data_IF_190701952972
#
_entry.id   IF_190701952972
#
_cell.length_a   1.000
_cell.length_b   1.000
_cell.length_c   1.000
_cell.angle_alpha   90.00
_cell.angle_beta   90.00
_cell.angle_gamma   90.00
#
_symmetry.space_group_name_H-M   'P 1'
#
loop_
_entity.id
_entity.type
_entity.pdbx_description
1 polymer ?
#
# COMPACT_ATOMS: atom_id res chain seq x y z
N UNK A 1 -34.71 14.40 4.74
CA UNK A 1 -34.16 13.62 5.71
C UNK A 1 -32.84 13.09 4.86
N UNK A 2 -33.78 12.26 4.13
CA UNK A 2 -32.33 11.68 2.92
C UNK A 2 -31.67 12.73 1.92
N UNK A 3 -31.90 13.40 1.56
CA UNK A 3 -31.60 14.64 1.01
C UNK A 3 -30.52 15.54 1.17
N UNK A 4 -30.57 16.24 2.59
CA UNK A 4 -29.78 16.55 3.48
C UNK A 4 -28.92 15.71 3.74
N UNK A 5 -29.29 14.27 4.37
CA UNK A 5 -27.88 13.76 4.45
C UNK A 5 -26.90 12.75 3.29
N UNK A 6 -27.81 13.06 1.83
CA UNK A 6 -26.90 12.69 0.52
C UNK A 6 -25.91 14.03 0.13
N UNK A 7 -26.68 15.16 0.63
CA UNK A 7 -25.58 16.34 0.51
C UNK A 7 -24.77 16.20 1.39
N UNK A 8 -24.49 16.13 2.22
CA UNK A 8 -24.00 16.16 3.50
C UNK A 8 -22.59 14.81 2.76
N UNK A 9 -23.04 14.08 2.85
CA UNK A 9 -21.56 12.75 2.39
C UNK A 9 -21.42 13.17 1.16
N UNK A 10 -22.30 13.85 0.17
CA UNK A 10 -21.33 14.51 -1.25
C UNK A 10 -20.57 15.40 -0.96
N UNK A 11 -20.92 16.48 -0.10
CA UNK A 11 -19.97 17.50 0.62
C UNK A 11 -18.64 16.61 1.19
N UNK A 12 -18.84 16.16 1.93
CA UNK A 12 -17.61 15.54 2.93
C UNK A 12 -16.86 14.48 1.82
N UNK A 13 -17.12 13.62 0.69
CA UNK A 13 -16.46 13.45 -0.43
C UNK A 13 -16.00 14.55 -0.98
N UNK A 14 -16.26 15.70 -1.06
CA UNK A 14 -15.42 16.24 -2.22
C UNK A 14 -14.92 16.61 -1.45
N UNK A 15 -14.97 17.43 -0.26
CA UNK A 15 -13.97 18.29 0.26
C UNK A 15 -12.81 17.30 0.92
N UNK A 16 -12.94 15.72 1.38
CA UNK A 16 -12.06 15.07 1.07
C UNK A 16 -11.57 14.51 -0.15
N UNK A 17 -11.65 14.08 -1.05
CA UNK A 17 -11.22 14.32 -2.84
C UNK A 17 -10.42 15.19 -2.78
N UNK A 18 -10.42 16.83 -2.49
CA UNK A 18 -10.08 18.24 -2.44
C UNK A 18 -9.04 18.19 -1.81
N UNK A 19 -9.04 17.51 -0.48
CA UNK A 19 -8.19 17.50 0.80
C UNK A 19 -6.73 16.78 0.30
N UNK A 20 -6.98 16.00 -0.34
CA UNK A 20 -6.17 14.67 -1.08
C UNK A 20 -5.43 15.48 -2.16
N UNK A 21 -5.39 15.94 -2.78
CA UNK A 21 -4.84 16.82 -4.22
C UNK A 21 -4.40 18.16 -3.00
N UNK A 22 -4.57 18.68 -2.08
CA UNK A 22 -3.88 19.89 -1.40
C UNK A 22 -2.93 18.75 -0.90
N UNK A 23 -2.82 17.68 -0.09
CA UNK A 23 -1.96 17.11 0.41
C UNK A 23 -0.81 16.49 -0.43
N UNK A 24 -1.24 16.75 -1.81
CA UNK A 24 -0.15 16.12 -3.27
C UNK A 24 0.42 17.86 -3.07
N UNK A 25 -0.04 18.47 -3.13
CA UNK A 25 0.63 19.65 -3.39
C UNK A 25 1.90 20.95 -2.36
N UNK A 26 1.01 20.43 -0.97
CA UNK A 26 1.56 21.19 -0.01
C UNK A 26 2.32 20.44 1.33
N UNK A 27 2.21 19.52 1.17
CA UNK A 27 2.35 18.34 1.88
C UNK A 27 1.81 17.83 3.14
N UNK A 28 1.81 16.78 4.04
CA UNK A 28 0.99 16.23 4.83
C UNK A 28 0.64 16.43 6.09
N UNK A 29 1.78 17.68 7.08
CA UNK A 29 1.58 17.98 7.79
C UNK A 29 0.93 19.28 7.33
N UNK A 30 1.20 20.07 6.55
CA UNK A 30 0.05 21.37 6.00
C UNK A 30 -1.51 20.85 6.38
N UNK A 31 -1.67 19.47 5.83
CA UNK A 31 -3.05 19.36 5.46
C UNK A 31 -3.49 19.01 6.75
N UNK A 32 -2.98 17.83 7.57
CA UNK A 32 -3.26 17.95 8.90
C UNK A 32 -3.55 19.19 10.04
N UNK A 33 -2.48 19.67 9.52
CA UNK A 33 -2.95 21.22 10.51
C UNK A 33 -4.15 21.88 10.11
N UNK A 34 -4.42 21.81 9.02
CA UNK A 34 -5.54 23.02 8.28
C UNK A 34 -6.95 22.41 7.73
N UNK A 35 -6.67 21.04 7.65
CA UNK A 35 -8.03 20.30 7.61
C UNK A 35 -8.18 19.69 8.34
N UNK A 36 -7.65 18.61 8.71
CA UNK A 36 -7.88 17.01 9.62
C UNK A 36 -8.11 17.61 11.06
N UNK A 37 -7.39 18.79 11.67
CA UNK A 37 -7.25 19.14 12.75
C UNK A 37 -7.96 19.92 13.38
N UNK A 38 -8.95 20.35 12.36
CA UNK A 38 -9.73 21.83 12.75
C UNK A 38 -10.86 21.16 13.57
N UNK A 39 -11.42 22.40 13.77
CA UNK A 39 -12.86 22.14 14.75
C UNK A 39 -14.04 22.02 13.39
N UNK A 40 -13.88 22.68 12.77
CA UNK A 40 -15.24 22.21 11.81
C UNK A 40 -14.85 20.87 11.00
N UNK A 41 -13.82 20.48 10.98
CA UNK A 41 -14.35 18.78 10.38
C UNK A 41 -14.18 18.07 11.61
N UNK A 42 -13.80 18.23 12.68
CA UNK A 42 -14.43 17.52 13.47
C UNK A 42 -16.03 17.75 14.35
N UNK A 43 -16.14 19.27 13.85
CA UNK A 43 -17.60 19.52 14.09
C UNK A 43 -18.61 18.87 12.40
N UNK A 44 -17.78 18.23 11.14
CA UNK A 44 -18.83 17.78 10.23
C UNK A 44 -18.88 16.06 10.82
N UNK A 45 -17.56 15.72 11.12
CA UNK A 45 -18.11 14.46 11.81
C UNK A 45 -18.54 13.76 12.45
N UNK A 46 -18.54 15.12 13.51
CA UNK A 46 -19.53 15.15 15.22
C UNK A 46 -21.12 15.27 14.96
N UNK A 47 -21.45 15.58 13.09
CA UNK A 47 -22.78 15.89 13.17
C UNK A 47 -23.35 14.82 11.78
N UNK A 48 -22.03 14.48 11.54
CA UNK A 48 -22.36 12.91 10.92
C UNK A 48 -22.86 11.49 11.36
N UNK A 49 -22.21 11.56 12.38
CA UNK A 49 -22.31 10.61 13.60
C UNK A 49 -23.99 10.37 14.56
N UNK A 50 -24.10 12.19 14.86
CA UNK A 50 -25.29 12.70 15.17
C UNK A 50 -26.68 12.17 14.61
N UNK A 51 -25.84 12.49 13.09
CA UNK A 51 -27.34 12.00 12.10
C UNK A 51 -27.65 10.45 11.87
N UNK A 52 -26.20 9.70 12.24
CA UNK A 52 -26.36 8.30 11.78
C UNK A 52 -27.51 7.90 13.01
N UNK A 53 -26.92 8.34 14.42
CA UNK A 53 -28.21 7.71 15.45
C UNK A 53 -29.20 7.94 14.97
N UNK A 54 -29.63 9.31 15.21
CA UNK A 54 -31.20 9.86 14.69
C UNK A 54 -31.53 8.76 13.65
N UNK A 55 -31.04 8.07 13.02
CA UNK A 55 -31.22 7.52 11.29
C UNK A 55 -31.40 6.38 12.17
N UNK A 56 -30.90 5.48 12.69
CA UNK A 56 -30.37 4.47 13.74
C UNK A 56 -32.04 4.13 14.61
N UNK A 57 -32.47 4.91 15.29
CA UNK A 57 -33.15 5.10 16.38
C UNK A 57 -34.70 5.32 15.59
N UNK A 58 -34.88 6.31 14.47
CA UNK A 58 -36.12 6.80 13.77
C UNK A 58 -36.45 5.65 13.22
N UNK A 59 -35.57 4.82 12.38
CA UNK A 59 -35.76 3.56 11.83
C UNK A 59 -35.88 2.42 12.16
N UNK A 60 -35.50 2.59 13.73
CA UNK A 60 -35.93 1.17 14.75
C UNK A 60 -35.01 0.04 14.38
N UNK A 61 -33.71 0.58 14.10
CA UNK A 61 -33.24 -0.53 13.23
C UNK A 61 -32.26 -1.68 14.56
N UNK A 62 -32.71 -1.54 15.34
CA UNK A 62 -32.76 -2.90 16.19
C UNK A 62 -33.57 -3.79 16.47
N UNK A 63 -34.43 -3.74 15.46
CA UNK A 63 -35.50 -4.46 14.94
C UNK A 63 -34.33 -5.35 13.50
N UNK A 64 -33.38 -5.00 12.95
CA UNK A 64 -32.54 -5.47 11.84
C UNK A 64 -31.22 -4.95 12.69
N UNK A 65 -30.75 -6.52 13.80
CA UNK A 65 -29.50 -6.12 14.29
C UNK A 65 -28.19 -6.12 13.15
N UNK A 66 -28.18 -7.02 12.10
CA UNK A 66 -26.33 -6.77 11.35
C UNK A 66 -26.72 -5.78 10.64
N UNK A 67 -27.98 -4.90 10.52
CA UNK A 67 -27.79 -3.59 10.26
C UNK A 67 -27.33 -2.48 11.15
N UNK A 68 -28.16 -2.59 12.13
CA UNK A 68 -27.61 -2.04 13.60
C UNK A 68 -26.24 -2.53 13.78
N UNK A 69 -25.49 -3.73 13.74
CA UNK A 69 -24.25 -3.76 13.94
C UNK A 69 -23.21 -3.13 12.65
N UNK A 70 -23.67 -3.29 11.92
CA UNK A 70 -23.01 -2.24 10.52
C UNK A 70 -22.93 -1.21 10.58
N UNK A 71 -23.66 -0.44 11.34
CA UNK A 71 -23.63 1.04 11.43
C UNK A 71 -22.88 1.77 12.76
N UNK A 72 -23.31 0.40 13.78
CA UNK A 72 -22.99 0.74 14.97
C UNK A 72 -21.34 0.73 14.73
N UNK A 73 -20.50 -0.22 14.02
CA UNK A 73 -19.45 -0.26 13.86
C UNK A 73 -18.52 0.89 13.49
N UNK A 74 -19.31 2.18 12.61
CA UNK A 74 -18.13 2.90 12.47
C UNK A 74 -18.47 4.14 13.42
N UNK A 75 -20.02 4.22 14.18
CA UNK A 75 -19.49 5.23 15.36
C UNK A 75 -18.96 4.93 16.33
N UNK A 76 -18.48 3.11 16.96
CA UNK A 76 -17.39 2.99 17.27
C UNK A 76 -16.17 2.97 16.71
N UNK A 77 -16.00 2.88 15.78
CA UNK A 77 -14.35 3.14 15.26
C UNK A 77 -14.04 4.76 14.84
N UNK A 78 -15.14 5.64 14.61
CA UNK A 78 -15.34 7.25 14.80
C UNK A 78 -14.70 7.61 16.65
N UNK A 79 -15.51 7.08 17.42
CA UNK A 79 -15.31 7.61 18.82
C UNK A 79 -13.66 6.61 19.08
N UNK A 80 -13.10 5.71 18.85
CA UNK A 80 -11.68 5.27 18.64
C UNK A 80 -11.27 5.91 18.18
N UNK A 81 -10.86 6.91 16.95
CA UNK A 81 -10.37 8.09 16.40
C UNK A 81 -10.39 9.23 17.17
N UNK A 82 -11.48 9.39 17.51
CA UNK A 82 -11.73 10.84 18.53
C UNK A 82 -10.99 10.83 20.11
N UNK A 83 -10.89 9.38 20.37
CA UNK A 83 -10.15 9.02 21.05
C UNK A 83 -8.93 9.00 21.00
N UNK A 84 -8.16 8.37 20.22
CA UNK A 84 -6.80 8.79 19.64
C UNK A 84 -6.33 10.05 19.72
N UNK A 85 -7.38 11.07 18.82
CA UNK A 85 -7.27 12.82 18.36
C UNK A 85 -6.69 13.24 19.92
N UNK A 86 -7.96 13.12 21.11
CA UNK A 86 -7.99 14.03 22.20
C UNK A 86 -6.86 13.49 23.01
N UNK A 87 -6.54 12.35 23.71
CA UNK A 87 -5.56 11.53 24.18
C UNK A 87 -4.34 10.82 23.57
N UNK A 88 -4.33 10.84 22.15
CA UNK A 88 -2.87 10.60 22.00
C UNK A 88 -1.54 11.34 21.43
N UNK A 89 -0.47 10.82 21.83
CA UNK A 89 0.61 11.71 21.75
C UNK A 89 1.52 11.11 20.37
N UNK A 90 2.08 11.68 20.08
CA UNK A 90 3.30 11.37 18.57
C UNK A 90 4.32 12.38 18.85
N UNK A 91 5.41 11.35 18.49
CA UNK A 91 6.64 12.36 18.43
C UNK A 91 8.02 11.49 18.10
N UNK A 92 8.99 11.87 18.59
CA UNK A 92 10.20 11.43 18.04
C UNK A 92 11.24 11.15 19.33
N UNK A 93 11.94 10.31 19.46
CA UNK A 93 13.42 10.20 20.11
C UNK A 93 14.61 9.84 19.61
N UNK A 94 15.56 10.40 19.59
CA UNK A 94 16.87 10.53 19.39
C UNK A 94 17.69 9.82 20.47
N UNK A 95 17.78 8.24 19.97
CA UNK A 95 18.79 7.67 20.91
C UNK A 95 20.87 7.27 20.59
N UNK A 96 21.00 7.77 21.68
CA UNK A 96 22.80 7.67 20.99
C UNK A 96 23.36 6.71 21.94
N UNK A 97 24.07 5.60 21.06
CA UNK A 97 24.91 4.49 21.97
C UNK A 97 25.37 4.96 23.28
N UNK A 98 25.14 4.08 24.32
CA UNK A 98 25.50 4.69 25.42
C UNK A 98 24.28 5.44 26.37
N UNK A 99 23.78 6.63 25.49
CA UNK A 99 23.20 7.46 26.56
C UNK A 99 21.90 6.95 26.94
N UNK A 100 21.62 7.57 27.97
CA UNK A 100 19.85 7.19 28.61
C UNK A 100 18.82 8.51 28.41
N UNK A 101 18.07 7.81 27.70
CA UNK A 101 17.15 8.64 27.39
C UNK A 101 15.51 8.93 28.29
N UNK A 102 15.27 9.40 28.93
CA UNK A 102 14.13 9.37 29.40
C UNK A 102 12.56 10.56 28.96
N UNK A 103 13.05 11.05 28.06
CA UNK A 103 11.95 11.90 26.79
C UNK A 103 11.95 12.49 25.52
N UNK A 104 10.57 12.10 24.94
CA UNK A 104 10.88 12.49 23.75
C UNK A 104 10.41 13.90 23.33
N UNK A 105 10.57 13.81 21.78
CA UNK A 105 10.09 15.07 21.20
C UNK A 105 9.04 15.04 20.35
N UNK A 106 7.75 16.02 20.77
CA UNK A 106 6.71 16.20 20.06
C UNK A 106 6.56 16.37 18.97
N UNK A 107 5.72 15.63 18.01
CA UNK A 107 5.91 15.95 16.59
C UNK A 107 5.98 17.37 15.79
N UNK A 108 5.28 18.59 16.84
CA UNK A 108 5.20 19.88 16.44
C UNK A 108 6.53 20.14 16.78
N UNK A 109 7.67 19.88 17.50
CA UNK A 109 8.74 20.24 17.75
C UNK A 109 8.82 21.28 18.69
N UNK A 110 8.02 21.65 19.86
CA UNK A 110 7.90 22.68 20.29
C UNK A 110 7.63 22.23 22.18
N UNK A 111 7.53 20.77 22.23
CA UNK A 111 7.22 20.54 22.99
C UNK A 111 8.39 18.91 23.55
N UNK A 112 8.81 19.07 25.02
CA UNK A 112 9.48 17.93 25.40
C UNK A 112 8.67 17.44 26.34
N UNK A 113 8.78 15.68 26.01
CA UNK A 113 7.78 15.07 27.01
C UNK A 113 8.07 13.87 27.90
N UNK A 114 8.24 14.02 29.33
CA UNK A 114 8.64 12.94 29.59
C UNK A 114 8.16 11.76 29.78
N UNK A 115 8.86 10.47 29.59
CA UNK A 115 8.24 9.16 29.71
C UNK A 115 8.68 8.42 31.09
N UNK A 116 7.64 7.83 31.48
CA UNK A 116 7.30 6.86 32.68
C UNK A 116 8.82 6.28 32.73
N UNK A 117 10.10 5.79 31.58
CA UNK A 117 11.22 4.54 31.95
C UNK A 117 12.32 5.47 31.05
N UNK A 118 12.93 4.93 31.58
CA UNK A 118 14.10 5.89 30.52
C UNK A 118 15.04 4.13 29.53
N UNK A 119 14.85 4.79 28.41
CA UNK A 119 15.28 4.74 26.83
C UNK A 119 16.95 4.62 27.00
N UNK A 120 17.90 3.26 26.72
CA UNK A 120 19.15 3.30 26.30
C UNK A 120 19.49 2.66 24.79
N UNK A 121 19.89 2.84 24.25
CA UNK A 121 20.69 2.40 22.91
C UNK A 121 21.83 1.30 23.54
N UNK A 122 21.83 0.32 22.89
CA UNK A 122 23.40 -0.56 23.53
C UNK A 122 23.86 -0.69 22.05
N UNK A 123 23.41 -0.71 20.81
CA UNK A 123 24.01 -0.88 19.34
C UNK A 123 22.60 -0.76 18.48
N UNK A 124 23.47 0.04 16.98
CA UNK A 124 22.75 -0.24 16.15
C UNK A 124 23.31 -0.12 14.76
N UNK A 125 22.16 -1.63 14.34
CA UNK A 125 23.68 -2.19 12.90
C UNK A 125 22.00 -2.47 12.16
N UNK A 126 22.65 -2.25 10.53
CA UNK A 126 21.97 -2.53 9.58
C UNK A 126 22.34 -4.50 8.94
N UNK A 127 21.38 -4.72 8.71
CA UNK A 127 21.19 -6.45 8.45
C UNK A 127 21.25 -5.97 6.67
N UNK A 128 21.68 -7.12 5.96
CA UNK A 128 21.65 -6.48 4.41
C UNK A 128 21.74 -8.06 3.85
N UNK A 129 20.99 -8.09 2.76
CA UNK A 129 20.84 -9.12 1.77
C UNK A 129 21.86 -10.23 1.76
N UNK A 130 21.88 -11.45 2.24
CA UNK A 130 23.34 -12.36 1.44
C UNK A 130 23.76 -12.05 0.21
N UNK A 131 25.31 -11.70 0.21
CA UNK A 131 25.80 -11.13 -1.17
C UNK A 131 25.39 -10.05 -1.75
N UNK A 132 24.93 -8.63 -0.90
CA UNK A 132 24.75 -7.58 -2.06
C UNK A 132 25.04 -6.46 -0.40
N UNK A 133 24.96 -5.48 -1.12
CA UNK A 133 25.42 -4.02 0.01
C UNK A 133 23.31 -3.66 0.29
N UNK A 134 22.88 -3.70 -0.46
CA UNK A 134 21.23 -3.70 -0.17
C UNK A 134 20.60 -4.00 1.66
N UNK A 135 20.20 -2.84 2.18
CA UNK A 135 19.86 -3.43 3.82
C UNK A 135 18.33 -4.08 3.56
N UNK A 136 18.48 -5.17 4.60
CA UNK A 136 16.85 -6.11 4.41
C UNK A 136 16.52 -5.46 5.85
N UNK A 137 17.41 -5.12 6.74
CA UNK A 137 16.50 -4.64 8.23
C UNK A 137 17.61 -3.43 8.71
N UNK A 138 17.22 -2.44 10.16
CA UNK A 138 17.76 -1.80 10.30
C UNK A 138 17.14 -1.87 11.55
N UNK A 139 18.24 -2.35 12.40
CA UNK A 139 17.71 -2.88 13.66
C UNK A 139 18.35 -1.85 15.19
N UNK A 140 17.69 -1.78 15.87
CA UNK A 140 18.13 -0.86 17.38
C UNK A 140 17.95 -1.91 18.22
N UNK A 141 18.84 -2.37 19.05
CA UNK A 141 18.96 -2.52 20.25
C UNK A 141 19.31 -2.21 21.42
N UNK A 142 17.98 -2.10 22.15
CA UNK A 142 17.55 -1.47 23.33
C UNK A 142 17.88 -1.75 24.71
N UNK A 143 18.39 -1.59 25.72
CA UNK A 143 19.23 -2.52 26.73
C UNK A 143 17.59 -2.78 27.60
N UNK A 144 17.78 -3.91 27.78
CA UNK A 144 16.66 -4.96 28.80
C UNK A 144 15.37 -4.96 28.08
N UNK A 145 15.16 -4.90 26.59
CA UNK A 145 13.85 -4.44 25.79
C UNK A 145 14.06 -5.43 24.43
N UNK A 146 13.29 -5.51 23.81
CA UNK A 146 13.41 -6.43 22.67
C UNK A 146 13.62 -5.63 21.75
N UNK A 147 14.79 -5.54 20.45
CA UNK A 147 14.72 -4.83 19.60
C UNK A 147 14.12 -4.57 18.64
N UNK A 148 14.08 -2.96 18.59
CA UNK A 148 13.31 -2.56 17.43
C UNK A 148 13.64 -2.47 16.20
N UNK A 149 13.30 -2.63 14.82
CA UNK A 149 13.11 -2.95 13.95
C UNK A 149 12.18 -2.47 12.72
N UNK A 150 12.27 -2.55 11.57
CA UNK A 150 11.01 -2.06 11.01
C UNK A 150 9.83 -2.82 10.75
N UNK A 151 10.14 -4.12 11.06
CA UNK A 151 8.79 -5.12 11.52
C UNK A 151 9.05 -5.85 12.55
N UNK A 152 9.73 -4.57 13.52
CA UNK A 152 9.23 -5.51 15.40
C UNK A 152 8.97 -3.72 16.08
N UNK A 153 8.32 -3.83 16.53
CA UNK A 153 8.01 -2.58 17.43
C UNK A 153 8.35 -3.15 18.63
N UNK A 154 8.70 -2.00 19.69
CA UNK A 154 8.81 -1.63 20.95
C UNK A 154 7.31 -1.24 21.50
N UNK A 155 6.86 -2.01 22.28
CA UNK A 155 5.93 -2.22 23.10
C UNK A 155 5.83 -1.69 24.42
N UNK A 156 5.85 -0.28 25.44
CA UNK A 156 6.00 -0.67 26.55
C UNK A 156 5.32 0.34 27.27
N UNK A 157 4.31 -0.11 28.41
CA UNK A 157 3.31 1.06 28.89
C UNK A 157 2.30 1.82 28.49
N UNK A 158 1.70 1.24 27.00
CA UNK A 158 1.28 2.13 26.28
C UNK A 158 1.83 3.06 24.95
N UNK A 159 3.31 3.03 25.37
CA UNK A 159 3.88 3.88 24.27
C UNK A 159 4.47 2.91 23.08
N UNK A 160 4.42 3.02 22.16
CA UNK A 160 4.90 2.31 20.88
C UNK A 160 6.06 3.28 20.05
N UNK A 161 7.32 2.84 19.72
CA UNK A 161 8.22 3.10 19.48
C UNK A 161 8.56 1.77 17.79
N UNK A 162 8.64 3.04 17.16
CA UNK A 162 8.93 2.28 15.26
C UNK A 162 10.46 3.03 15.04
N UNK A 163 11.19 2.04 14.41
CA UNK A 163 12.62 2.67 13.64
C UNK A 163 12.08 3.62 12.87
N UNK A 164 12.86 5.01 12.66
CA UNK A 164 12.24 5.94 11.73
C UNK A 164 13.67 6.20 10.61
N UNK A 165 14.57 6.20 11.68
CA UNK A 165 16.04 6.95 11.00
C UNK A 165 17.12 6.41 11.79
N UNK A 166 18.14 6.91 11.25
CA UNK A 166 19.03 6.38 12.12
C UNK A 166 20.45 7.34 11.72
N UNK A 167 21.48 7.23 12.64
CA UNK A 167 22.53 8.46 12.14
C UNK A 167 23.99 8.21 10.85
N UNK A 168 24.24 8.34 10.09
CA UNK A 168 25.26 8.12 9.56
C UNK A 168 26.59 7.22 10.14
N UNK A 169 26.94 7.73 10.94
CA UNK A 169 28.00 7.41 12.19
C UNK A 169 27.75 6.14 12.63
N UNK A 170 26.32 4.99 12.62
CA UNK A 170 25.55 3.94 13.52
C UNK A 170 25.62 4.16 14.36
N UNK A 171 25.90 5.76 15.22
CA UNK A 171 26.09 6.23 16.53
C UNK A 171 24.87 6.50 17.18
N UNK A 172 23.66 6.66 16.42
CA UNK A 172 21.99 6.86 16.76
C UNK A 172 21.68 6.10 16.07
N UNK A 173 20.23 6.00 16.87
CA UNK A 173 18.59 5.48 16.43
C UNK A 173 17.45 6.62 16.74
N UNK A 174 16.86 6.82 15.39
CA UNK A 174 15.76 7.86 15.63
C UNK A 174 14.43 6.89 15.46
N UNK A 175 13.89 6.67 16.76
CA UNK A 175 12.29 6.11 17.21
C UNK A 175 11.57 6.83 17.04
N UNK A 176 10.27 7.00 15.96
CA UNK A 176 8.73 7.34 15.77
C UNK A 176 8.09 6.65 17.35
N UNK A 177 7.61 7.69 18.33
CA UNK A 177 6.84 7.15 19.42
C UNK A 177 5.59 7.89 19.33
N UNK A 178 4.57 7.03 19.58
CA UNK A 178 3.52 6.88 19.65
C UNK A 178 2.65 6.23 20.92
N UNK A 179 2.22 7.05 21.33
CA UNK A 179 1.04 6.87 23.02
C UNK A 179 -0.29 6.93 22.75
N UNK A 180 -1.13 5.79 22.56
CA UNK A 180 -2.30 5.65 22.72
C UNK A 180 -2.88 4.23 23.54
N UNK A 181 -3.13 4.72 24.47
CA UNK A 181 -3.78 3.41 25.15
C UNK A 181 -4.92 2.74 25.21
N UNK A 182 -6.02 3.44 24.61
CA UNK A 182 -6.93 3.79 24.40
C UNK A 182 -7.64 3.36 22.87
N UNK A 183 -7.29 4.24 22.42
CA UNK A 183 -8.40 5.07 21.30
C UNK A 183 -7.86 3.58 19.74
N UNK A 184 -6.89 2.89 20.46
CA UNK A 184 -6.57 1.75 19.29
C UNK A 184 -7.16 0.29 19.50
N UNK A 185 -7.68 0.42 20.87
CA UNK A 185 -8.13 -0.96 21.20
C UNK A 185 -9.39 -0.68 21.03
N UNK A 186 -10.19 0.33 21.32
CA UNK A 186 -11.94 1.18 20.62
C UNK A 186 -11.90 1.08 19.10
N UNK A 187 -10.79 1.48 18.85
CA UNK A 187 -10.89 1.63 16.90
C UNK A 187 -11.25 -0.20 16.09
N UNK A 188 -10.38 -0.83 17.06
CA UNK A 188 -10.10 -2.64 16.71
C UNK A 188 -11.38 -3.39 17.13
N UNK A 189 -11.92 -2.75 17.77
CA UNK A 189 -13.21 -3.55 18.47
C UNK A 189 -13.85 -3.05 17.84
N UNK A 190 -14.33 -1.67 17.12
CA UNK A 190 -14.94 -1.38 15.91
C UNK A 190 -14.88 -1.94 14.75
N UNK A 191 -13.16 -2.28 14.05
CA UNK A 191 -13.09 -3.45 12.31
C UNK A 191 -13.57 -4.27 13.18
N UNK A 192 -13.39 -5.27 14.25
CA UNK A 192 -13.93 -6.28 14.64
C UNK A 192 -15.43 -6.41 14.57
N UNK A 193 -16.30 -5.60 15.00
CA UNK A 193 -17.32 -5.53 15.01
C UNK A 193 -18.11 -4.96 13.37
N UNK A 194 -17.21 -4.45 12.65
CA UNK A 194 -17.98 -4.55 11.34
C UNK A 194 -17.48 -5.96 10.46
N UNK A 195 -16.40 -6.10 10.55
CA UNK A 195 -16.37 -7.68 10.36
C UNK A 195 -17.34 -8.45 10.53
N UNK A 196 -17.68 -8.48 11.92
CA UNK A 196 -19.10 -9.82 12.44
C UNK A 196 -20.16 -9.13 11.13
N UNK A 197 -20.25 -8.00 11.93
CA UNK A 197 -21.30 -7.84 11.30
C UNK A 197 -21.68 -7.48 9.49
N UNK A 198 -20.51 -7.58 8.30
CA UNK A 198 -20.81 -8.10 7.19
C UNK A 198 -20.79 -9.52 6.84
N UNK A 199 -20.17 -10.44 7.91
CA UNK A 199 -20.07 -12.28 7.60
C UNK A 199 -21.53 -12.00 8.09
N UNK A 200 -22.37 -11.70 9.38
CA UNK A 200 -23.77 -11.79 9.30
C UNK A 200 -24.66 -11.31 8.32
N UNK A 201 -24.44 -10.48 8.21
CA UNK A 201 -25.35 -9.78 6.88
C UNK A 201 -25.37 -10.93 5.31
N UNK A 202 -24.06 -11.25 5.58
CA UNK A 202 -24.15 -12.52 3.94
C UNK A 202 -24.89 -13.65 4.63
N UNK A 203 -24.62 -14.06 5.90
CA UNK A 203 -25.48 -15.43 6.21
C UNK A 203 -26.96 -14.91 6.55
N UNK A 204 -27.72 -13.57 6.95
CA UNK A 204 -29.24 -13.64 7.13
C UNK A 204 -29.64 -14.15 5.78
N UNK A 205 -30.75 -15.12 6.64
CA UNK A 205 -31.73 -15.35 5.78
C UNK A 205 -32.57 -14.20 4.80
N UNK A 206 -32.90 -13.25 5.21
CA UNK A 206 -33.81 -11.60 5.47
C UNK A 206 -33.03 -10.73 4.65
N UNK A 207 -31.79 -10.91 4.55
CA UNK A 207 -31.25 -9.40 4.36
C UNK A 207 -31.11 -9.10 2.66
N UNK A 208 -31.35 -7.60 2.95
CA UNK A 208 -31.32 -6.71 1.60
C UNK A 208 -30.41 -7.32 0.61
N UNK A 209 -29.02 -8.13 0.81
CA UNK A 209 -27.89 -8.02 0.10
C UNK A 209 -28.85 -9.73 -0.52
N UNK A 210 -28.84 -10.37 -0.17
CA UNK A 210 -29.74 -11.46 -0.83
C UNK A 210 -30.12 -11.40 -1.89
N UNK A 211 -31.21 -10.24 -1.10
CA UNK A 211 -32.41 -9.96 -2.42
C UNK A 211 -32.06 -9.35 -3.69
N UNK A 212 -30.85 -8.70 -3.17
CA UNK A 212 -29.84 -7.78 -4.38
C UNK A 212 -29.24 -9.04 -5.34
N UNK A 213 -28.48 -10.14 -4.76
CA UNK A 213 -27.92 -11.15 -5.34
C UNK A 213 -28.90 -11.78 -6.29
N UNK A 214 -30.42 -11.92 -5.72
CA UNK A 214 -30.98 -12.47 -6.28
C UNK A 214 -31.92 -11.60 -7.89
N UNK A 215 -31.11 -10.39 -7.60
CA UNK A 215 -31.95 -9.47 -8.63
C UNK A 215 -31.40 -9.64 -10.51
N UNK A 216 -32.83 -9.87 -11.09
CA UNK A 216 -32.62 -9.88 -12.15
C UNK A 216 -31.68 -9.57 -13.40
N UNK A 217 -31.28 -8.26 -13.28
CA UNK A 217 -30.11 -7.47 -13.94
C UNK A 217 -29.00 -7.74 -13.48
N UNK A 218 -28.54 -8.36 -12.36
CA UNK A 218 -27.09 -9.19 -11.80
C UNK A 218 -27.13 -10.23 -12.31
N UNK A 219 -27.94 -10.94 -12.49
CA UNK A 219 -27.69 -12.64 -13.24
C UNK A 219 -27.78 -12.22 -14.96
N UNK A 220 -28.43 -10.93 -15.25
CA UNK A 220 -27.89 -10.97 -17.08
C UNK A 220 -26.96 -10.06 -17.04
N UNK A 221 -26.12 -9.62 -16.23
CA UNK A 221 -24.98 -8.53 -16.41
C UNK A 221 -23.75 -9.53 -16.06
N UNK A 222 -23.78 -10.28 -15.01
CA UNK A 222 -22.79 -11.12 -14.81
C UNK A 222 -22.22 -12.27 -16.22
N UNK A 223 -23.62 -12.32 -16.49
CA UNK A 223 -23.18 -13.27 -18.04
C UNK A 223 -22.49 -12.81 -18.91
N UNK A 224 -22.71 -11.03 -19.44
CA UNK A 224 -21.64 -10.55 -20.22
C UNK A 224 -20.97 -10.37 -19.75
N UNK A 225 -20.19 -10.60 -18.44
CA UNK A 225 -18.40 -10.37 -18.10
C UNK A 225 -18.20 -11.37 -18.39
N UNK A 226 -19.09 -12.72 -18.06
CA UNK A 226 -18.25 -13.60 -18.55
C UNK A 226 -17.78 -14.44 -19.69
N UNK A 227 -18.97 -13.53 -20.74
CA UNK A 227 -19.20 -13.94 -22.15
C UNK A 227 -17.94 -12.90 -22.74
N UNK A 228 -17.36 -11.98 -22.08
CA UNK A 228 -16.58 -10.84 -22.44
C UNK A 228 -14.97 -11.31 -22.54
N UNK A 229 -15.03 -12.58 -21.60
CA UNK A 229 -13.76 -13.34 -20.82
C UNK A 229 -13.89 -14.23 -21.93
N UNK A 230 -14.40 -14.71 -22.47
CA UNK A 230 -14.40 -15.98 -23.31
C UNK A 230 -14.40 -15.69 -24.66
N UNK A 231 -14.65 -14.50 -25.10
CA UNK A 231 -14.76 -14.10 -26.22
C UNK A 231 -12.90 -12.86 -26.91
N UNK A 232 -12.28 -12.83 -25.98
CA UNK A 232 -11.42 -12.19 -25.95
C UNK A 232 -9.90 -12.80 -26.36
N UNK A 233 -9.80 -14.76 -26.76
CA UNK A 233 -8.61 -15.58 -27.18
C UNK A 233 -9.05 -15.62 -28.55
N UNK A 234 -8.32 -15.17 -29.81
CA UNK A 234 -7.92 -16.02 -31.05
C UNK A 234 -7.95 -14.96 -32.16
N UNK A 235 -6.62 -14.43 -32.52
CA UNK A 235 -5.61 -14.04 -33.62
C UNK A 235 -4.40 -14.22 -33.41
N UNK A 236 -4.58 -15.61 -34.24
CA UNK A 236 -2.88 -16.48 -34.64
C UNK A 236 -2.42 -15.25 -35.76
N UNK A 237 -1.22 -14.82 -35.45
CA UNK A 237 -0.44 -13.82 -36.68
C UNK A 237 0.64 -15.23 -37.09
N UNK A 238 0.70 -15.77 -38.70
CA UNK A 238 1.73 -16.41 -39.06
C UNK A 238 3.24 -15.91 -38.63
N UNK A 239 3.82 -17.08 -37.63
CA UNK A 239 5.39 -16.51 -37.23
C UNK A 239 6.01 -16.93 -37.95
N UNK A 240 7.09 -16.07 -38.01
CA UNK A 240 7.93 -15.68 -38.34
C UNK A 240 8.99 -16.66 -37.19
N UNK A 241 9.68 -17.89 -37.66
CA UNK A 241 10.24 -18.35 -36.55
C UNK A 241 11.65 -17.89 -36.46
N UNK A 242 12.20 -16.90 -35.31
CA UNK A 242 13.65 -16.63 -35.24
C UNK A 242 14.10 -17.98 -33.88
N UNK A 243 15.61 -18.44 -34.28
CA UNK A 243 16.09 -19.16 -33.54
C UNK A 243 16.22 -18.79 -31.71
N UNK A 244 15.39 -19.69 -31.11
CA UNK A 244 15.79 -19.86 -29.66
C UNK A 244 15.54 -20.90 -28.77
N UNK A 245 15.94 -20.27 -27.73
CA UNK A 245 15.83 -21.75 -26.71
C UNK A 245 14.47 -22.42 -26.82
N UNK A 246 14.28 -24.05 -26.41
CA UNK A 246 13.11 -24.26 -26.67
C UNK A 246 12.58 -23.76 -25.12
N UNK A 247 11.22 -23.94 -25.55
CA UNK A 247 10.23 -22.93 -24.31
C UNK A 247 10.53 -24.02 -23.23
N UNK A 248 10.51 -24.96 -22.78
CA UNK A 248 11.25 -25.75 -21.28
C UNK A 248 12.31 -25.42 -20.99
N UNK A 249 13.28 -25.17 -21.55
CA UNK A 249 14.69 -25.01 -21.18
C UNK A 249 14.34 -23.78 -21.00
N UNK A 250 13.99 -22.49 -21.65
CA UNK A 250 13.86 -21.11 -20.96
C UNK A 250 13.31 -21.05 -19.66
N UNK A 251 11.57 -21.86 -20.27
CA UNK A 251 10.85 -21.68 -18.37
C UNK A 251 11.75 -22.25 -17.07
N UNK A 252 12.71 -22.91 -17.35
CA UNK A 252 13.35 -23.43 -16.14
C UNK A 252 14.49 -22.62 -15.75
N UNK A 253 14.89 -21.30 -16.77
CA UNK A 253 15.82 -20.53 -16.39
C UNK A 253 14.66 -19.36 -15.95
N UNK A 254 13.60 -19.10 -16.31
CA UNK A 254 12.91 -18.09 -15.39
C UNK A 254 12.77 -17.87 -14.17
N UNK A 255 12.91 -19.26 -13.50
CA UNK A 255 12.90 -19.37 -11.76
C UNK A 255 14.24 -19.34 -11.43
N UNK A 256 15.13 -19.35 -12.04
CA UNK A 256 16.57 -19.15 -11.63
C UNK A 256 17.17 -18.22 -10.83
N UNK A 257 17.67 -17.91 -9.67
CA UNK A 257 18.28 -16.69 -9.41
C UNK A 257 18.97 -16.13 -9.69
N UNK A 258 19.13 -14.65 -10.20
CA UNK A 258 20.68 -13.66 -10.30
C UNK A 258 20.31 -12.50 -10.08
N UNK A 259 21.89 -12.47 -9.66
CA UNK A 259 21.92 -10.34 -9.19
C UNK A 259 21.61 -9.59 -10.30
N UNK A 260 20.65 -8.95 -9.99
CA UNK A 260 20.10 -7.68 -10.74
C UNK A 260 19.89 -6.45 -9.96
N UNK A 261 20.68 -5.35 -10.90
CA UNK A 261 20.49 -3.86 -9.70
C UNK A 261 20.32 -4.47 -8.63
N UNK A 262 21.39 -4.72 -7.96
CA UNK A 262 22.11 -4.89 -6.66
C UNK A 262 20.88 -5.86 -5.38
N UNK A 263 20.16 -6.64 -6.22
CA UNK A 263 18.93 -7.40 -6.03
C UNK A 263 19.04 -8.49 -6.45
N UNK A 264 18.94 -9.85 -5.77
CA UNK A 264 18.56 -11.27 -6.26
C UNK A 264 17.12 -11.03 -6.41
N UNK A 265 16.89 -11.49 -7.72
CA UNK A 265 15.81 -11.70 -9.11
C UNK A 265 15.54 -13.16 -9.33
N UNK A 266 14.69 -13.23 -9.89
CA UNK A 266 14.26 -14.69 -11.16
C UNK A 266 15.25 -14.13 -11.73
N UNK A 267 15.94 -15.23 -12.85
CA UNK A 267 16.21 -14.60 -14.13
C UNK A 267 15.02 -14.00 -15.14
N UNK A 268 13.73 -14.29 -14.74
CA UNK A 268 13.01 -13.58 -15.76
C UNK A 268 12.58 -12.26 -15.69
N UNK A 269 13.00 -11.80 -14.09
CA UNK A 269 13.06 -10.02 -13.86
C UNK A 269 14.17 -9.30 -14.76
N UNK A 270 15.12 -9.50 -14.74
CA UNK A 270 16.13 -9.56 -15.60
C UNK A 270 16.01 -9.79 -17.52
N UNK A 271 15.43 -10.49 -17.47
CA UNK A 271 15.20 -10.92 -19.02
C UNK A 271 13.74 -10.31 -19.72
N UNK A 272 12.57 -9.96 -18.60
CA UNK A 272 11.63 -9.05 -18.90
C UNK A 272 12.04 -7.21 -19.29
N UNK A 273 13.26 -6.81 -18.15
CA UNK A 273 13.54 -5.49 -18.31
C UNK A 273 14.13 -5.58 -19.66
N UNK A 274 15.47 -6.51 -19.73
CA UNK A 274 15.87 -6.53 -21.01
C UNK A 274 15.25 -6.18 -22.08
N UNK A 275 14.45 -7.18 -22.33
CA UNK A 275 13.46 -7.05 -23.84
C UNK A 275 12.42 -5.70 -23.85
N UNK A 276 11.89 -5.39 -22.40
CA UNK A 276 11.03 -4.09 -22.46
C UNK A 276 11.91 -2.83 -22.89
N UNK A 277 13.02 -2.72 -22.46
CA UNK A 277 14.46 -1.52 -22.45
C UNK A 277 14.41 -1.62 -23.85
N UNK A 278 14.86 -2.49 -24.90
CA UNK A 278 14.99 -2.90 -26.06
C UNK A 278 13.94 -2.77 -27.21
N UNK A 279 12.91 -3.59 -26.56
CA UNK A 279 12.18 -3.27 -27.62
C UNK A 279 10.13 -2.17 -27.34
N UNK A 280 10.67 -1.87 -26.22
CA UNK A 280 9.46 -1.51 -25.97
C UNK A 280 8.22 -2.20 -25.36
N UNK A 281 8.50 -3.91 -25.24
CA UNK A 281 7.34 -4.19 -25.19
C UNK A 281 7.75 -5.68 -24.45
N UNK A 282 6.82 -6.41 -23.53
CA UNK A 282 7.01 -7.37 -22.58
C UNK A 282 7.57 -8.69 -23.10
N UNK A 283 7.39 -8.89 -24.53
CA UNK A 283 7.74 -10.14 -25.12
C UNK A 283 8.14 -9.17 -27.02
N UNK A 284 9.27 -10.26 -27.54
CA UNK A 284 9.17 -10.43 -28.90
C UNK A 284 8.92 -11.40 -29.55
N UNK A 285 8.17 -11.32 -30.68
CA UNK A 285 8.02 -12.58 -32.05
C UNK A 285 7.26 -13.25 -31.15
N UNK A 286 6.41 -13.57 -30.20
CA UNK A 286 5.34 -14.33 -29.19
C UNK A 286 6.68 -15.63 -28.79
N UNK A 287 8.01 -14.77 -28.49
CA UNK A 287 8.98 -15.44 -27.46
C UNK A 287 8.51 -15.05 -25.92
N UNK A 288 9.14 -16.08 -25.36
CA UNK A 288 9.28 -15.09 -23.50
C UNK A 288 10.59 -14.58 -23.21
N UNK A 289 11.33 -13.56 -22.70
CA UNK A 289 12.09 -13.33 -22.36
C UNK A 289 13.14 -13.63 -22.35
N UNK A 290 13.33 -15.04 -21.82
CA UNK A 290 14.30 -15.79 -21.75
C UNK A 290 14.86 -16.42 -22.86
N UNK A 291 13.74 -16.70 -23.79
CA UNK A 291 13.76 -17.31 -24.85
C UNK A 291 14.59 -16.26 -25.97
N UNK A 292 14.42 -14.76 -25.75
CA UNK A 292 14.87 -13.80 -26.15
C UNK A 292 16.13 -13.59 -25.85
N UNK A 293 16.45 -13.52 -24.72
CA UNK A 293 17.84 -13.10 -24.61
C UNK A 293 18.81 -14.39 -24.40
N UNK A 294 18.16 -15.79 -24.52
CA UNK A 294 18.84 -16.96 -24.58
C UNK A 294 19.75 -16.86 -26.18
N UNK A 295 18.43 -16.90 -27.31
CA UNK A 295 18.76 -16.58 -28.64
C UNK A 295 19.77 -15.36 -28.76
N UNK A 296 19.77 -14.49 -28.26
CA UNK A 296 21.03 -13.17 -28.21
C UNK A 296 22.08 -13.83 -27.76
N UNK A 297 22.43 -14.37 -26.82
CA UNK A 297 23.69 -15.52 -25.86
C UNK A 297 24.18 -16.13 -26.64
N UNK A 298 23.37 -16.90 -27.47
CA UNK A 298 23.54 -18.12 -28.52
C UNK A 298 23.64 -17.65 -29.21
N UNK A 299 22.69 -17.02 -30.38
CA UNK A 299 22.82 -17.16 -31.71
C UNK A 299 22.94 -15.70 -32.24
N UNK A 300 24.21 -14.72 -31.84
CA UNK A 300 23.85 -13.38 -31.67
C UNK A 300 24.27 -13.23 -33.76
N UNK A 301 24.77 -13.80 -34.27
CA UNK A 301 25.23 -13.79 -35.50
C UNK A 301 23.21 -13.76 -36.08
N UNK A 302 22.07 -13.97 -36.15
CA UNK A 302 21.01 -13.88 -36.38
C UNK A 302 20.15 -12.63 -35.52
N UNK A 303 20.34 -12.96 -34.10
CA UNK A 303 20.08 -11.39 -33.66
C UNK A 303 20.36 -10.02 -33.74
N UNK A 304 22.05 -10.38 -34.13
CA UNK A 304 22.23 -8.99 -34.37
C UNK A 304 21.48 -8.24 -35.66
N UNK A 305 20.56 -8.46 -36.56
CA UNK A 305 20.35 -8.55 -37.82
C UNK A 305 18.80 -8.23 -37.72
N UNK A 306 18.23 -8.79 -36.89
CA UNK A 306 16.72 -8.11 -36.70
C UNK A 306 16.45 -6.92 -35.83
N UNK A 307 15.85 -6.29 -36.43
CA UNK A 307 15.02 -5.12 -36.39
C UNK A 307 14.29 -5.16 -34.92
N UNK A 308 14.51 -5.23 -33.96
CA UNK A 308 14.18 -5.22 -32.34
C UNK A 308 14.62 -3.79 -31.64
N UNK A 309 15.44 -2.92 -32.06
CA UNK A 309 15.87 -1.64 -31.58
C UNK A 309 14.33 -0.77 -31.21
N UNK A 310 13.70 -0.36 -30.29
CA UNK A 310 12.65 0.34 -30.95
C UNK A 310 13.48 1.51 -30.56
N UNK A 311 13.14 2.96 -31.27
CA UNK A 311 13.94 4.18 -31.55
C UNK A 311 12.50 5.27 -31.08
N UNK A 312 12.50 5.80 -29.91
CA UNK A 312 11.28 6.44 -30.12
C UNK A 312 11.42 7.74 -30.73
N UNK A 313 12.45 8.50 -31.48
CA UNK A 313 12.50 10.13 -31.92
C UNK A 313 12.06 9.84 -33.60
N UNK A 314 11.41 10.20 -33.92
CA UNK A 314 11.35 10.77 -35.26
C UNK A 314 12.19 11.29 -36.12
N UNK A 315 12.73 11.84 -35.93
CA UNK A 315 13.39 12.70 -36.26
C UNK A 315 14.99 11.59 -36.82
N UNK A 316 14.96 11.15 -35.25
CA UNK A 316 16.45 10.01 -35.61
C UNK A 316 16.15 9.05 -36.31
N UNK A 317 14.18 8.32 -36.70
CA UNK A 317 14.00 7.41 -37.83
C UNK A 317 14.50 7.96 -39.14
N UNK A 318 14.12 9.02 -39.19
CA UNK A 318 14.32 9.71 -40.73
C UNK A 318 15.76 9.90 -41.32
N UNK A 319 16.56 9.92 -40.36
CA UNK A 319 18.13 9.84 -40.34
C UNK A 319 18.96 9.05 -40.47
N UNK A 320 18.06 7.61 -39.78
CA UNK A 320 18.20 6.75 -39.97
C UNK A 320 17.51 5.61 -41.28
N UNK A 321 16.86 6.34 -41.99
CA UNK A 321 16.07 6.32 -42.88
C UNK A 321 15.18 4.63 -43.00
N UNK A 322 14.80 4.63 -41.47
CA UNK A 322 13.95 3.62 -40.84
C UNK A 322 12.68 3.20 -41.50
N UNK A 323 12.02 2.54 -42.00
CA UNK A 323 10.73 2.34 -43.05
C UNK A 323 9.91 1.83 -41.53
N UNK A 324 10.07 1.41 -40.76
CA UNK A 324 9.68 0.80 -39.01
C UNK A 324 9.80 1.38 -37.92
N UNK A 325 9.46 1.67 -36.56
CA UNK A 325 9.83 2.44 -35.54
C UNK A 325 10.87 1.68 -35.24
N UNK A 326 11.64 0.40 -35.81
CA UNK A 326 12.41 -0.61 -35.04
C UNK A 326 13.94 -0.62 -36.00
N UNK A 327 15.27 -0.47 -35.25
CA UNK A 327 16.23 -0.83 -35.95
C UNK A 327 16.64 -2.22 -35.56
#
# INVERSE_FOLDING_TARGET
MKKFLIAVYGCLLLLLAATTFVEQTYSTDFVEKHVYHTIWFCCLWGALAAMTVVVLVRQRLWRRLPTLLLHGSFLVILAGAMTTFLCGRKGYVHLTVGSEVNCFLEQDGRQVVELPFTLRLDSFRIEYYPGTDAPADYISYIHGETPVSMNRILSRQGFRFYQSSFDEDMQGSWLTVNYDPWGIGVTYSGYLLLGVSMLWMLVSRGGEFRRLLRHPLLKKGGMFVLLLLCLGSGVHAQKRSLPALARKQADSLARKQVIYNDRVVPFNTLARDFVLKLTGKPSYGGMTPEQVIGGWLLRPEVWQNEPMIYIKNEALRRLLHLETPYA
#
